data_IF_220793822346
#
_entry.id   IF_220793822346
#
_cell.length_a   1.000
_cell.length_b   1.000
_cell.length_c   1.000
_cell.angle_alpha   90.00
_cell.angle_beta   90.00
_cell.angle_gamma   90.00
#
_symmetry.space_group_name_H-M   'P 1'
#
loop_
_entity.id
_entity.type
_entity.pdbx_description
1 polymer ?
#
# COMPACT_ATOMS: atom_id res chain seq x y z
N UNK A 1 11.47 -7.02 -1.72
CA UNK A 1 10.51 -8.29 -1.68
C UNK A 1 9.48 -8.01 -0.69
N UNK A 2 7.86 -7.72 -0.87
CA UNK A 2 6.99 -6.77 -0.91
C UNK A 2 6.50 -7.78 0.49
N UNK A 3 6.07 -8.76 0.05
CA UNK A 3 5.26 -9.93 1.07
C UNK A 3 6.50 -11.46 0.79
N UNK A 4 5.65 -12.64 1.70
CA UNK A 4 6.88 -13.72 1.04
C UNK A 4 5.99 -14.25 0.50
N UNK A 5 5.35 -13.69 -0.71
CA UNK A 5 4.66 -14.21 -1.77
C UNK A 5 5.05 -13.98 -3.29
N UNK A 6 4.80 -15.29 -3.92
CA UNK A 6 4.96 -15.14 -5.41
C UNK A 6 5.05 -14.05 -6.10
N UNK A 7 6.00 -12.99 -6.64
CA UNK A 7 6.11 -11.66 -7.44
C UNK A 7 4.62 -12.02 -8.78
N UNK A 8 4.56 -12.76 -8.83
CA UNK A 8 3.38 -12.81 -9.97
C UNK A 8 1.70 -12.82 -9.34
N UNK A 9 2.02 -12.73 -7.75
CA UNK A 9 0.45 -12.74 -7.55
C UNK A 9 0.40 -10.87 -6.94
N UNK A 10 1.92 -10.40 -6.25
CA UNK A 10 1.27 -8.79 -6.59
C UNK A 10 1.19 -8.43 -8.17
N UNK A 11 2.06 -8.63 -8.65
CA UNK A 11 1.59 -8.28 -10.03
C UNK A 11 0.19 -8.21 -10.30
N UNK A 12 -0.13 -9.59 -10.08
CA UNK A 12 -2.18 -9.53 -10.78
C UNK A 12 -2.52 -8.58 -9.58
N UNK A 13 -2.30 -8.58 -8.47
CA UNK A 13 -3.41 -7.97 -8.06
C UNK A 13 -3.04 -6.02 -7.85
N UNK A 14 -2.28 -5.51 -8.11
CA UNK A 14 -1.52 -4.54 -8.71
C UNK A 14 -2.44 -4.26 -10.22
N UNK A 15 -2.30 -4.66 -10.69
CA UNK A 15 -2.73 -5.08 -12.36
C UNK A 15 -4.42 -4.85 -12.12
N UNK A 16 -5.04 -5.57 -11.47
CA UNK A 16 -6.70 -5.59 -11.12
C UNK A 16 -7.01 -4.23 -10.38
N UNK A 17 -5.90 -3.64 -9.34
CA UNK A 17 -6.34 -2.29 -8.97
C UNK A 17 -6.35 -1.15 -9.90
N UNK A 18 -5.65 -1.06 -10.61
CA UNK A 18 -5.24 0.11 -11.15
C UNK A 18 -6.19 -0.13 -12.97
N UNK A 19 -6.83 -1.21 -13.12
CA UNK A 19 -7.86 -2.04 -14.03
C UNK A 19 -9.51 -1.32 -13.87
N UNK A 20 -9.56 -1.01 -12.43
CA UNK A 20 -10.68 -0.44 -11.73
C UNK A 20 -10.69 0.94 -11.40
N UNK A 21 -9.29 1.46 -11.10
CA UNK A 21 -8.91 2.27 -10.75
C UNK A 21 -8.66 2.60 -8.94
N UNK A 22 -8.47 1.67 -8.51
CA UNK A 22 -8.28 1.72 -7.10
C UNK A 22 -7.04 2.29 -6.53
N UNK A 23 -6.53 2.95 -6.02
CA UNK A 23 -5.46 3.89 -5.25
C UNK A 23 -4.21 2.44 -5.04
N UNK A 24 -2.98 2.55 -5.51
CA UNK A 24 -1.80 1.84 -5.87
C UNK A 24 -0.68 1.98 -4.79
N UNK A 25 -0.69 3.37 -4.67
CA UNK A 25 0.26 4.53 -3.85
C UNK A 25 0.02 5.09 -3.22
N UNK A 26 0.60 5.96 -2.02
CA UNK A 26 0.60 7.19 -1.08
C UNK A 26 0.02 8.35 -1.77
N UNK A 27 0.31 8.87 -2.84
CA UNK A 27 -0.11 9.68 -3.63
C UNK A 27 -1.80 9.74 -4.01
N UNK A 28 -1.63 8.52 -4.49
CA UNK A 28 -3.43 8.16 -4.91
C UNK A 28 -4.58 8.40 -3.77
N UNK A 29 -4.26 8.20 -2.34
CA UNK A 29 -4.57 8.49 -1.38
C UNK A 29 -4.31 10.06 -0.85
N UNK A 30 -3.50 10.90 -1.39
CA UNK A 30 -3.96 12.59 -1.27
C UNK A 30 -2.42 12.36 -0.22
N UNK A 31 -1.58 11.40 0.35
CA UNK A 31 0.12 11.35 1.15
C UNK A 31 1.18 11.68 0.51
N UNK A 32 1.07 12.13 -0.88
CA UNK A 32 2.47 12.55 -1.42
C UNK A 32 3.11 13.35 -0.58
N UNK A 33 4.31 12.34 -0.20
CA UNK A 33 5.57 13.13 0.29
C UNK A 33 5.52 13.06 1.88
N UNK A 34 4.35 12.34 2.00
CA UNK A 34 3.95 11.67 3.76
C UNK A 34 5.48 10.94 4.34
N UNK A 35 5.86 11.30 5.49
CA UNK A 35 7.17 11.60 6.17
C UNK A 35 7.19 10.03 6.89
N UNK A 36 8.35 9.94 7.70
CA UNK A 36 8.43 8.61 7.97
C UNK A 36 7.64 8.49 9.35
N UNK A 37 7.83 9.53 10.27
CA UNK A 37 7.25 9.92 11.51
C UNK A 37 5.72 9.77 11.27
N UNK A 38 5.33 10.29 10.31
CA UNK A 38 3.86 9.86 10.01
C UNK A 38 3.56 8.86 9.82
N UNK A 39 4.25 7.86 8.90
CA UNK A 39 3.94 6.30 8.47
C UNK A 39 3.70 5.31 9.73
N UNK A 40 4.86 6.02 10.93
CA UNK A 40 4.58 5.24 11.88
C UNK A 40 4.36 5.42 12.86
N UNK A 41 3.16 6.68 13.44
CA UNK A 41 2.08 6.82 13.73
C UNK A 41 1.04 6.29 13.43
N UNK A 42 0.71 6.20 11.83
CA UNK A 42 -0.38 4.73 11.35
C UNK A 42 0.04 3.53 11.59
N UNK A 43 1.40 3.07 11.39
CA UNK A 43 1.92 2.08 12.06
C UNK A 43 1.59 1.59 13.62
N UNK A 44 2.10 2.35 13.85
CA UNK A 44 1.46 2.44 15.82
C UNK A 44 0.15 2.03 15.81
N UNK A 45 -0.93 3.04 15.39
CA UNK A 45 -2.54 2.88 15.47
C UNK A 45 -2.83 1.71 14.89
N UNK A 46 -2.09 1.12 13.51
CA UNK A 46 -2.48 -0.51 13.47
C UNK A 46 -2.35 -1.22 14.10
N UNK A 47 -1.02 -1.17 15.51
CA UNK A 47 -0.62 -2.42 15.94
C UNK A 47 -1.16 -2.58 17.25
N UNK A 48 -2.16 -1.04 17.25
CA UNK A 48 -3.10 -1.22 18.91
C UNK A 48 -3.07 -2.89 19.23
N UNK A 49 -3.74 -2.63 20.75
CA UNK A 49 -4.34 -3.93 21.10
C UNK A 49 -5.76 -3.53 21.06
N UNK A 50 -6.35 -5.41 20.19
CA UNK A 50 -7.50 -5.06 19.72
C UNK A 50 -7.68 -5.03 18.39
N UNK A 51 -6.69 -4.53 17.49
CA UNK A 51 -6.63 -4.49 15.89
C UNK A 51 -6.66 -5.74 15.68
N UNK A 52 -7.38 -6.08 14.30
CA UNK A 52 -6.84 -7.57 13.74
C UNK A 52 -5.69 -8.04 13.25
N UNK A 53 -4.56 -7.04 13.25
CA UNK A 53 -3.70 -7.02 13.04
C UNK A 53 -3.00 -8.39 13.67
N UNK A 54 -3.19 -8.65 15.18
CA UNK A 54 -2.94 -9.63 15.73
C UNK A 54 -2.82 -10.87 15.10
N UNK A 55 -4.55 -11.32 13.89
CA UNK A 55 -4.10 -12.81 13.96
C UNK A 55 -3.65 -12.83 12.95
N UNK A 56 -2.34 -11.67 12.34
CA UNK A 56 -1.55 -12.57 11.33
C UNK A 56 -0.76 -13.93 11.92
N UNK A 57 -0.29 -14.74 11.40
CA UNK A 57 0.32 -15.76 12.39
C UNK A 57 1.67 -15.91 12.58
N UNK A 58 2.17 -14.52 12.53
CA UNK A 58 3.53 -14.16 13.22
C UNK A 58 3.25 -12.54 14.14
N UNK A 59 4.26 -12.39 14.73
CA UNK A 59 3.86 -11.06 15.74
C UNK A 59 4.42 -10.00 14.44
N UNK A 60 3.37 -8.67 14.31
CA UNK A 60 4.00 -7.56 13.49
C UNK A 60 4.38 -6.47 14.65
N UNK A 61 5.42 -6.02 13.84
CA UNK A 61 5.56 -4.73 14.88
C UNK A 61 5.34 -3.57 13.81
N UNK A 62 5.42 -2.42 14.60
CA UNK A 62 5.25 -0.88 13.64
C UNK A 62 5.65 -0.72 12.64
N UNK A 63 6.94 -0.89 12.98
CA UNK A 63 8.30 -0.68 11.57
C UNK A 63 8.16 -1.80 10.89
N UNK A 64 8.15 -2.87 11.09
CA UNK A 64 7.90 -3.76 9.87
C UNK A 64 6.44 -3.22 9.16
N UNK A 65 4.90 -2.98 9.65
CA UNK A 65 4.16 -1.53 9.09
C UNK A 65 4.43 -0.74 8.21
N UNK A 66 5.29 -0.18 9.00
CA UNK A 66 5.92 1.06 7.99
C UNK A 66 6.69 0.69 6.93
N UNK A 67 7.67 -0.43 7.45
CA UNK A 67 8.55 -1.16 5.80
C UNK A 67 7.55 -1.20 4.77
N UNK A 68 6.35 -1.99 5.01
CA UNK A 68 5.61 -2.52 4.43
C UNK A 68 4.75 -1.95 3.38
N UNK A 69 4.34 -0.45 3.65
CA UNK A 69 3.64 0.67 3.61
C UNK A 69 4.63 1.35 2.39
N UNK A 70 5.93 1.58 2.99
CA UNK A 70 6.78 2.02 1.87
C UNK A 70 6.86 1.34 0.76
N UNK A 71 7.42 -0.26 0.76
CA UNK A 71 7.47 -1.45 -0.06
C UNK A 71 6.51 -1.08 -1.13
N UNK A 72 4.80 -1.20 -0.54
CA UNK A 72 3.62 -1.16 -1.31
C UNK A 72 3.91 0.18 -2.33
N UNK A 73 3.95 1.29 -1.50
CA UNK A 73 3.50 2.64 -2.48
C UNK A 73 5.11 2.47 -3.36
N UNK A 74 6.10 1.63 -3.31
CA UNK A 74 7.31 1.96 -4.08
C UNK A 74 7.23 0.68 -5.03
N UNK A 75 6.59 0.11 -5.05
CA UNK A 75 5.59 -1.14 -5.95
C UNK A 75 4.59 -0.55 -7.24
N UNK A 76 3.79 -0.12 -6.00
CA UNK A 76 2.62 0.67 -6.98
C UNK A 76 3.41 2.21 -8.03
N UNK A 77 4.63 2.54 -7.04
CA UNK A 77 4.72 3.41 -8.59
C UNK A 77 5.58 3.13 -9.43
N UNK A 78 6.14 1.83 -9.03
CA UNK A 78 6.73 1.27 -10.60
C UNK A 78 6.35 0.68 -11.80
N UNK A 79 4.98 0.10 -11.45
CA UNK A 79 3.99 -0.05 -11.96
C UNK A 79 3.02 0.50 -12.68
N UNK A 80 2.48 1.51 -12.22
CA UNK A 80 1.41 2.58 -12.46
C UNK A 80 1.57 2.87 -13.62
N UNK A 81 0.37 1.97 -14.61
CA UNK A 81 0.20 2.72 -15.64
C UNK A 81 -0.24 4.24 -15.86
N UNK A 82 0.33 5.35 -16.46
CA UNK A 82 -0.38 6.59 -17.10
C UNK A 82 -1.86 6.36 -17.09
N UNK A 83 -2.41 7.57 -15.73
CA UNK A 83 -3.75 7.36 -16.08
C UNK A 83 -4.27 8.02 -17.54
N UNK A 84 -5.50 6.98 -18.10
CA UNK A 84 -5.86 7.45 -19.74
C UNK A 84 -6.72 8.12 -18.54
N UNK A 85 -6.83 9.78 -18.70
CA UNK A 85 -8.14 10.64 -18.67
C UNK A 85 -9.20 9.75 -19.06
N UNK A 86 -9.70 9.01 -18.60
CA UNK A 86 -11.46 9.16 -19.25
C UNK A 86 -11.75 10.34 -18.92
N UNK A 87 -12.36 11.29 -19.82
CA UNK A 87 -12.79 11.98 -20.21
C UNK A 87 -14.72 11.71 -20.13
N UNK A 88 -14.98 11.78 -18.96
CA UNK A 88 -16.95 11.92 -18.78
C UNK A 88 -16.76 12.75 -19.16
N UNK A 89 -17.16 13.53 -20.51
CA UNK A 89 -18.13 14.33 -21.08
C UNK A 89 -19.51 13.94 -20.01
N UNK A 90 -19.52 14.42 -19.53
CA UNK A 90 -21.42 14.86 -19.15
C UNK A 90 -21.89 16.33 -19.75
#
# INVERSE_FOLDING_TARGET
>A
MLTDRAPELIEEVYQFCEDIGLPTTLADIGLAGVSDDELLAVARASCQTGETIHNEPFTITPEAVQAALRAADAVGRRGKRPILQVNVSL
#
